data_IF_361164722092
#
_entry.id   IF_361164722092
#
_cell.length_a   1.000
_cell.length_b   1.000
_cell.length_c   1.000
_cell.angle_alpha   90.00
_cell.angle_beta   90.00
_cell.angle_gamma   90.00
#
_symmetry.space_group_name_H-M   'P 1'
#
loop_
_entity.id
_entity.type
_entity.pdbx_description
1 polymer ?
#
# COMPACT_ATOMS: atom_id res chain seq x y z
N UNK A 1 -10.46 10.66 -22.15
CA UNK A 1 -9.75 9.45 -21.43
C UNK A 1 -10.01 9.86 -19.60
N UNK A 2 -11.09 9.61 -19.03
CA UNK A 2 -11.12 9.93 -17.89
C UNK A 2 -10.17 9.46 -16.83
N UNK A 3 -9.98 10.64 -15.85
CA UNK A 3 -9.12 10.06 -14.91
C UNK A 3 -9.82 9.60 -13.93
N UNK A 4 -9.41 8.43 -13.44
CA UNK A 4 -10.49 7.48 -12.16
C UNK A 4 -9.78 8.35 -10.70
N UNK A 5 -9.93 9.71 -10.16
CA UNK A 5 -9.32 10.03 -8.68
C UNK A 5 -10.08 8.71 -7.36
N UNK A 6 -8.94 8.07 -7.28
CA UNK A 6 -8.48 7.47 -6.11
C UNK A 6 -9.81 8.01 -4.88
N UNK A 7 -10.91 7.75 -4.24
CA UNK A 7 -11.33 8.19 -3.40
C UNK A 7 -11.53 6.80 -1.85
N UNK A 8 -11.66 7.45 -0.64
CA UNK A 8 -11.74 7.05 0.53
C UNK A 8 -12.80 6.00 0.27
N UNK A 9 -12.83 4.63 0.53
CA UNK A 9 -13.84 3.42 0.49
C UNK A 9 -15.00 3.52 2.04
N UNK A 10 -14.37 4.50 3.00
CA UNK A 10 -14.81 4.23 4.23
C UNK A 10 -15.37 5.62 4.05
N UNK A 11 -15.19 7.29 3.69
CA UNK A 11 -15.45 8.71 3.92
C UNK A 11 -16.04 9.80 2.85
N UNK A 12 -15.33 8.90 1.44
CA UNK A 12 -15.43 9.30 0.73
C UNK A 12 -14.39 10.45 0.21
N UNK A 13 -13.55 10.71 1.09
CA UNK A 13 -11.81 11.54 1.24
C UNK A 13 -11.21 11.57 -0.35
N UNK A 14 -10.61 12.46 -0.64
CA UNK A 14 -9.43 12.24 -1.68
C UNK A 14 -8.14 12.70 -1.85
N UNK A 15 -7.77 13.01 -0.13
CA UNK A 15 -6.16 13.19 0.22
C UNK A 15 -5.88 12.46 0.88
N UNK A 16 -4.49 11.83 0.57
CA UNK A 16 -4.08 10.72 0.96
C UNK A 16 -2.80 10.79 1.28
N UNK A 17 -2.26 10.68 2.38
CA UNK A 17 -0.72 10.17 2.42
C UNK A 17 -0.18 9.04 1.74
N UNK A 18 0.81 8.90 1.29
CA UNK A 18 1.82 7.46 0.58
C UNK A 18 2.73 7.21 1.02
N UNK A 19 2.53 5.54 1.54
CA UNK A 19 3.92 5.20 1.90
C UNK A 19 3.97 4.12 1.63
N UNK A 20 5.43 3.51 1.30
CA UNK A 20 5.72 2.50 1.19
C UNK A 20 6.68 1.45 1.73
N UNK A 21 5.97 0.30 2.28
CA UNK A 21 6.27 -1.09 3.27
C UNK A 21 7.15 -2.37 2.31
N UNK A 22 7.84 -3.10 3.38
CA UNK A 22 8.13 -4.11 2.99
C UNK A 22 7.41 -5.53 4.44
N UNK A 23 6.53 -6.42 3.57
CA UNK A 23 6.21 -7.18 4.67
C UNK A 23 7.09 -8.32 4.47
N UNK A 24 7.26 -8.93 5.34
CA UNK A 24 7.80 -10.45 5.37
C UNK A 24 7.42 -11.81 5.45
N UNK A 25 7.38 -12.86 4.30
CA UNK A 25 6.61 -13.50 4.67
C UNK A 25 6.67 -14.62 5.93
N UNK A 26 6.07 -15.39 5.91
CA UNK A 26 5.87 -16.17 7.36
C UNK A 26 7.09 -16.95 7.55
N UNK A 27 7.48 -17.70 6.48
CA UNK A 27 8.71 -18.32 6.41
C UNK A 27 9.97 -17.69 6.19
N UNK A 28 10.32 -16.32 5.82
CA UNK A 28 11.28 -15.73 5.88
C UNK A 28 12.01 -15.47 4.23
N UNK A 29 11.79 -15.91 3.35
CA UNK A 29 12.26 -16.43 2.52
C UNK A 29 11.87 -15.35 0.76
N UNK A 30 10.60 -14.81 1.97
CA UNK A 30 10.28 -13.96 0.54
C UNK A 30 9.48 -12.20 1.12
N UNK A 31 10.36 -11.26 0.84
CA UNK A 31 9.36 -9.98 1.46
C UNK A 31 8.46 -9.37 -0.10
N UNK A 32 7.26 -8.75 0.66
CA UNK A 32 6.25 -8.35 -0.28
C UNK A 32 6.80 -7.20 -0.21
N UNK A 33 6.74 -6.31 -1.72
CA UNK A 33 6.64 -4.73 -1.27
C UNK A 33 5.21 -4.60 -1.67
N UNK A 34 5.06 -3.63 -0.48
CA UNK A 34 3.13 -2.70 -0.46
C UNK A 34 3.60 -1.36 -0.65
N UNK A 35 2.45 -1.03 -1.04
CA UNK A 35 2.43 0.34 -1.35
C UNK A 35 0.97 0.69 0.30
N UNK A 36 1.05 2.03 1.00
CA UNK A 36 0.17 2.08 2.01
C UNK A 36 -0.36 3.38 1.53
N UNK A 37 -1.57 3.65 1.45
CA UNK A 37 -2.62 4.64 1.34
C UNK A 37 -3.90 4.61 2.67
N UNK A 38 -2.86 6.03 3.29
CA UNK A 38 -3.95 6.06 4.29
C UNK A 38 -4.70 7.41 4.00
N UNK A 39 -6.04 7.59 3.95
CA UNK A 39 -6.73 9.00 3.85
C UNK A 39 -6.25 9.88 4.90
N UNK A 40 -5.97 10.47 4.94
CA UNK A 40 -5.94 11.91 5.72
C UNK A 40 -6.97 12.35 6.47
N UNK A 41 -8.21 12.29 6.25
CA UNK A 41 -9.47 12.66 6.73
C UNK A 41 -10.23 11.78 7.62
N UNK A 42 -9.79 10.19 7.78
CA UNK A 42 -10.32 9.49 8.59
C UNK A 42 -9.33 8.38 9.04
N UNK A 43 -8.10 8.28 8.51
CA UNK A 43 -6.98 7.40 8.53
C UNK A 43 -7.57 6.07 8.10
N UNK A 44 -8.43 5.48 7.46
CA UNK A 44 -8.40 4.36 6.88
C UNK A 44 -7.09 4.15 5.85
N UNK A 45 -6.72 3.03 6.01
CA UNK A 45 -5.28 2.52 5.28
C UNK A 45 -5.81 1.53 4.44
N UNK A 46 -5.59 1.39 3.62
CA UNK A 46 -5.17 1.23 1.86
C UNK A 46 -4.10 0.39 1.83
N UNK A 47 -3.97 -1.20 1.73
CA UNK A 47 -2.37 -1.42 1.32
C UNK A 47 -2.64 -1.98 -0.40
N UNK A 48 -1.94 -1.85 -1.23
CA UNK A 48 -1.82 -2.45 -2.65
C UNK A 48 -0.41 -3.06 -2.69
N UNK A 49 -0.63 -4.08 -2.86
CA UNK A 49 0.55 -5.05 -3.79
C UNK A 49 1.51 -4.60 -5.07
N UNK A 50 2.58 -4.42 -4.44
CA UNK A 50 3.65 -4.23 -5.70
C UNK A 50 4.43 -5.08 -6.30
N UNK A 51 4.27 -6.39 -5.56
CA UNK A 51 5.47 -7.60 -6.24
C UNK A 51 6.28 -7.87 -4.80
N UNK A 52 7.07 -8.67 -4.61
CA UNK A 52 8.00 -9.68 -3.82
C UNK A 52 9.36 -9.71 -4.59
N UNK A 53 10.13 -9.21 -3.46
CA UNK A 53 10.96 -10.12 -3.78
C UNK A 53 11.44 -11.42 -3.53
N UNK A 54 12.32 -12.55 -3.93
CA UNK A 54 12.61 -13.84 -3.55
C UNK A 54 14.25 -13.05 -3.54
N UNK A 55 14.85 -13.64 -1.70
CA UNK A 55 15.83 -13.30 -1.64
C UNK A 55 16.87 -11.62 -1.74
N UNK A 56 16.80 -11.37 -0.10
CA UNK A 56 17.76 -10.08 -0.24
C UNK A 56 19.44 -10.70 0.23
N UNK A 57 20.16 -10.98 -0.82
CA UNK A 57 21.42 -11.39 -0.48
C UNK A 57 22.10 -9.94 -0.69
N UNK A 58 22.43 -9.37 0.81
CA UNK A 58 23.17 -8.44 0.96
C UNK A 58 24.03 -9.15 2.63
#
# INVERSE_FOLDING_TARGET
MERQHLKCPLCGGTSFKVEEGKLDSKWGFTAHKVKIVICENCGYVMMFYKGRTIWDFD
#
